data_IF_340779678460
#
_entry.id   IF_340779678460
#
_cell.length_a   1.000
_cell.length_b   1.000
_cell.length_c   1.000
_cell.angle_alpha   90.00
_cell.angle_beta   90.00
_cell.angle_gamma   90.00
#
_symmetry.space_group_name_H-M   'P 1'
#
loop_
_entity.id
_entity.type
_entity.pdbx_description
1 polymer ?
#
# COMPACT_ATOMS: atom_id res chain seq x y z
N UNK A 1 9.87 -12.68 -16.47
CA UNK A 1 9.05 -13.41 -15.76
C UNK A 1 7.57 -13.62 -16.80
N UNK A 2 6.62 -14.88 -16.96
CA UNK A 2 5.63 -14.57 -18.10
C UNK A 2 4.52 -14.23 -17.23
N UNK A 3 4.25 -14.29 -16.09
CA UNK A 3 3.03 -13.34 -15.59
C UNK A 3 2.94 -11.73 -15.91
N UNK A 4 2.02 -11.81 -16.32
CA UNK A 4 1.89 -10.16 -16.25
C UNK A 4 0.74 -9.13 -15.69
N UNK A 5 0.41 -10.33 -14.23
CA UNK A 5 -0.13 -10.00 -13.33
C UNK A 5 0.39 -10.34 -11.67
N UNK A 6 0.49 -9.73 -10.93
CA UNK A 6 0.59 -9.60 -9.56
C UNK A 6 -0.22 -8.90 -8.86
N UNK A 7 -0.57 -9.84 -7.12
CA UNK A 7 -1.28 -8.99 -6.87
C UNK A 7 -0.95 -9.28 -5.30
N UNK A 8 -0.32 -8.36 -4.69
CA UNK A 8 0.54 -7.91 -3.68
C UNK A 8 -0.39 -7.75 -2.38
N UNK A 9 -0.29 -8.34 -0.86
CA UNK A 9 -1.39 -8.21 0.16
C UNK A 9 -0.60 -7.06 0.84
N UNK A 10 -1.45 -6.08 1.46
CA UNK A 10 -0.38 -4.71 2.35
C UNK A 10 -1.20 -5.29 3.65
N UNK A 11 -0.17 -5.21 4.57
CA UNK A 11 -0.05 -6.37 6.16
C UNK A 11 0.94 -5.87 6.79
N UNK A 12 1.04 -6.53 7.98
CA UNK A 12 2.63 -6.09 8.74
C UNK A 12 3.33 -7.67 8.76
N UNK A 13 4.36 -7.47 8.96
CA UNK A 13 5.76 -8.01 8.93
C UNK A 13 5.90 -8.17 10.63
N UNK A 14 6.43 -9.90 10.88
CA UNK A 14 6.74 -10.52 12.20
C UNK A 14 8.14 -9.90 12.44
N UNK A 15 9.23 -9.27 11.26
CA UNK A 15 10.51 -9.18 11.98
C UNK A 15 10.55 -7.85 12.06
N UNK A 16 9.77 -7.07 12.00
CA UNK A 16 9.76 -5.73 12.24
C UNK A 16 9.41 -5.92 14.08
N UNK A 17 10.36 -5.13 14.94
CA UNK A 17 10.17 -5.46 16.33
C UNK A 17 8.66 -4.49 16.79
N UNK A 18 7.69 -5.78 17.25
CA UNK A 18 6.85 -4.94 17.87
C UNK A 18 6.17 -3.73 18.39
N UNK A 19 6.54 -2.73 17.83
CA UNK A 19 6.11 -1.21 18.52
C UNK A 19 5.84 -0.27 16.97
N UNK A 20 6.11 -0.99 16.13
CA UNK A 20 5.02 -0.21 15.15
C UNK A 20 4.18 -1.38 13.89
N UNK A 21 2.99 -0.81 13.72
CA UNK A 21 2.09 -1.51 12.27
C UNK A 21 2.10 -1.09 11.44
N UNK A 22 3.81 -0.89 10.91
CA UNK A 22 3.79 -0.14 9.94
C UNK A 22 3.16 -0.50 8.39
N UNK A 23 2.74 -0.31 7.87
CA UNK A 23 2.15 -1.22 6.59
C UNK A 23 3.61 -1.66 5.65
N UNK A 24 3.07 -2.53 4.83
CA UNK A 24 4.29 -3.34 4.64
C UNK A 24 3.85 -3.92 3.53
N UNK A 25 4.25 -4.31 2.20
CA UNK A 25 3.69 -5.07 0.92
C UNK A 25 4.65 -6.47 1.08
N UNK A 26 3.76 -7.20 0.11
CA UNK A 26 4.55 -8.46 0.21
C UNK A 26 3.27 -9.69 -0.43
N UNK A 27 4.27 -10.79 -0.41
CA UNK A 27 2.11 -11.87 -0.71
C UNK A 27 2.21 -12.21 1.36
N UNK A 28 0.76 -12.38 0.80
CA UNK A 28 0.26 -13.31 2.16
C UNK A 28 0.76 -14.48 2.66
N UNK A 29 1.52 -14.35 3.69
CA UNK A 29 1.73 -15.95 4.43
C UNK A 29 1.09 -16.14 5.84
N UNK A 30 1.27 -17.18 6.10
CA UNK A 30 0.56 -17.74 7.29
C UNK A 30 -0.73 -18.71 6.65
N UNK A 31 -2.10 -19.60 8.13
CA UNK A 31 -2.62 -19.73 8.08
C UNK A 31 -4.00 -19.39 8.34
N UNK A 32 -5.11 -19.34 7.48
CA UNK A 32 -6.16 -18.50 7.53
C UNK A 32 -6.88 -18.66 8.61
N UNK A 33 -6.44 -20.37 9.57
CA UNK A 33 -7.28 -20.58 10.33
C UNK A 33 -6.42 -20.33 12.18
N UNK A 34 -5.43 -19.57 12.06
CA UNK A 34 -4.90 -19.13 12.98
C UNK A 34 -5.18 -17.72 13.41
N UNK A 35 -5.67 -16.69 12.43
CA UNK A 35 -5.53 -15.47 12.51
C UNK A 35 -4.34 -14.61 11.80
N UNK A 36 -3.00 -15.42 12.33
CA UNK A 36 -1.73 -14.74 11.91
C UNK A 36 -1.54 -14.74 10.53
N UNK A 37 -2.15 -13.14 9.97
CA UNK A 37 -1.72 -12.61 8.64
C UNK A 37 -0.44 -11.99 8.73
N UNK A 38 0.82 -12.80 8.12
CA UNK A 38 1.87 -11.75 8.00
C UNK A 38 2.15 -11.47 6.30
N UNK A 39 2.76 -10.81 5.83
CA UNK A 39 3.38 -10.27 4.67
C UNK A 39 4.22 -10.66 4.49
N UNK A 40 5.33 -11.34 3.43
CA UNK A 40 6.80 -11.22 3.15
C UNK A 40 7.41 -9.92 3.08
N UNK A 41 8.77 -10.12 2.92
CA UNK A 41 9.60 -9.18 1.97
C UNK A 41 9.02 -8.95 0.88
N UNK A 42 9.12 -8.12 0.00
CA UNK A 42 9.28 -7.92 -1.60
C UNK A 42 10.45 -8.45 -1.63
N UNK A 43 10.88 -9.56 -2.59
CA UNK A 43 12.05 -10.26 -2.80
C UNK A 43 11.88 -10.39 -4.53
N UNK A 44 13.01 -10.39 -5.86
CA UNK A 44 12.78 -10.84 -6.96
C UNK A 44 11.43 -11.93 -6.77
N UNK A 45 11.21 -12.02 -7.99
CA UNK A 45 10.21 -12.87 -8.01
C UNK A 45 10.65 -13.59 -9.92
N UNK A 46 10.88 -15.19 -9.87
CA UNK A 46 11.00 -15.52 -11.30
C UNK A 46 10.05 -15.78 -11.76
N UNK A 47 9.05 -15.37 -11.65
CA UNK A 47 8.00 -15.80 -12.62
C UNK A 47 7.11 -13.89 -13.23
N UNK A 48 7.38 -12.99 -12.42
CA UNK A 48 6.92 -11.73 -12.38
C UNK A 48 8.24 -10.82 -13.00
N UNK A 49 8.15 -9.80 -13.69
CA UNK A 49 8.90 -8.92 -14.32
C UNK A 49 9.59 -8.28 -13.11
N UNK A 50 11.05 -7.68 -13.17
CA UNK A 50 11.59 -7.37 -11.76
C UNK A 50 11.09 -5.15 -11.45
N UNK A 51 10.62 -4.86 -13.29
CA UNK A 51 9.53 -3.79 -12.59
C UNK A 51 8.60 -3.90 -11.78
N UNK A 52 7.84 -4.88 -11.69
CA UNK A 52 6.81 -4.85 -10.44
C UNK A 52 6.97 -5.11 -8.99
N UNK A 53 8.79 -5.52 -8.44
CA UNK A 53 9.64 -5.51 -7.46
C UNK A 53 9.63 -4.13 -7.29
N UNK A 54 10.15 -3.13 -8.01
CA UNK A 54 10.87 -2.05 -7.82
C UNK A 54 9.40 -1.06 -7.36
N UNK A 55 8.37 -1.17 -7.98
CA UNK A 55 7.31 -0.17 -7.92
C UNK A 55 6.62 -0.85 -6.64
N UNK A 56 7.02 -2.28 -6.60
CA UNK A 56 6.43 -2.44 -5.22
C UNK A 56 7.06 -1.39 -3.64
N UNK A 57 8.00 -1.32 -3.75
CA UNK A 57 8.79 -1.48 -3.13
C UNK A 57 9.00 0.40 -3.44
N UNK A 58 8.71 1.31 -3.82
CA UNK A 58 8.26 2.71 -4.27
C UNK A 58 7.12 2.91 -3.38
N UNK A 59 6.17 2.19 -4.03
CA UNK A 59 4.76 2.16 -3.31
C UNK A 59 4.38 1.69 -1.48
N UNK A 60 5.49 0.55 -1.47
CA UNK A 60 5.68 0.34 0.19
C UNK A 60 6.26 2.00 0.66
N UNK A 61 7.32 2.66 0.23
CA UNK A 61 7.52 3.94 0.83
C UNK A 61 6.48 5.17 0.76
N UNK A 62 5.62 4.54 -0.10
CA UNK A 62 4.37 6.17 -0.06
C UNK A 62 3.70 5.81 1.02
N UNK A 63 3.38 4.66 0.86
CA UNK A 63 2.26 3.72 2.13
C UNK A 63 2.96 4.41 3.46
N UNK A 64 4.40 4.45 3.79
CA UNK A 64 4.85 4.43 5.11
C UNK A 64 5.32 6.30 5.43
N UNK A 65 5.10 6.73 4.28
CA UNK A 65 4.94 8.07 4.73
C UNK A 65 3.68 8.73 4.83
N UNK A 66 2.70 8.04 4.86
CA UNK A 66 1.29 8.60 4.75
C UNK A 66 0.87 7.82 6.32
N UNK A 67 1.72 6.62 6.81
CA UNK A 67 1.58 6.05 7.85
C UNK A 67 2.12 6.96 9.32
N UNK A 68 3.43 7.81 9.00
CA UNK A 68 3.86 8.77 9.95
C UNK A 68 3.13 10.17 10.35
N UNK A 69 2.01 9.88 9.04
CA UNK A 69 1.08 11.15 9.62
C UNK A 69 -0.25 10.71 10.67
N UNK A 70 -0.61 9.46 10.58
CA UNK A 70 -1.56 8.86 11.39
C UNK A 70 -1.29 7.13 11.36
N UNK A 71 -0.44 6.95 12.55
CA UNK A 71 0.21 5.57 12.64
C UNK A 71 -0.87 4.60 13.23
N UNK A 72 -1.62 4.80 13.61
CA UNK A 72 -2.78 4.44 14.12
C UNK A 72 -3.94 3.65 13.12
N UNK A 73 -3.91 4.58 11.83
CA UNK A 73 -4.95 4.68 11.01
C UNK A 73 -4.61 3.98 9.43
N UNK A 74 -3.58 4.34 9.34
CA UNK A 74 -2.56 4.55 8.03
C UNK A 74 -1.92 3.22 7.97
N UNK A 75 -2.14 2.17 8.63
CA UNK A 75 -1.84 0.72 8.88
C UNK A 75 -2.31 0.02 7.89
N UNK A 76 -1.49 -1.37 7.55
CA UNK A 76 -1.49 -2.85 6.54
C UNK A 76 -3.05 -3.36 7.25
N UNK A 77 -4.09 -3.51 6.54
CA UNK A 77 -5.36 -4.13 6.98
C UNK A 77 -5.06 -5.82 7.69
N UNK A 78 -5.63 -5.63 8.83
CA UNK A 78 -5.81 -6.66 9.54
C UNK A 78 -7.22 -7.34 9.44
N UNK A 79 -6.97 -8.74 8.87
CA UNK A 79 -8.16 -8.87 8.60
C UNK A 79 -8.81 -9.99 9.89
N UNK A 80 -8.49 -9.81 11.34
CA UNK A 80 -9.00 -10.36 12.40
C UNK A 80 -9.52 -9.21 13.06
N UNK A 81 -9.37 -8.02 12.83
CA UNK A 81 -9.59 -6.73 13.93
C UNK A 81 -10.64 -5.89 12.90
N UNK A 82 -9.97 -6.47 11.32
CA UNK A 82 -11.13 -5.70 10.17
C UNK A 82 -10.64 -4.08 10.38
N UNK A 83 -9.17 -3.73 10.57
CA UNK A 83 -9.00 -2.46 10.73
C UNK A 83 -7.68 -2.20 10.14
N UNK A 84 -7.44 -1.39 9.75
CA UNK A 84 -6.25 -0.26 8.40
C UNK A 84 -6.79 -0.22 7.34
N UNK A 85 -6.25 0.79 7.09
CA UNK A 85 -6.60 1.48 5.84
C UNK A 85 -5.91 1.00 4.65
N UNK A 86 -4.86 0.61 4.39
CA UNK A 86 -4.53 -0.29 2.96
C UNK A 86 -4.63 -1.58 3.05
N UNK A 87 -4.72 -2.30 2.04
CA UNK A 87 -5.64 -3.73 1.47
C UNK A 87 -4.47 -4.85 0.79
N UNK A 88 -4.41 -3.96 -0.53
CA UNK A 88 -4.00 -4.63 -1.83
C UNK A 88 -3.08 -3.79 -2.58
N UNK A 89 -2.00 -4.29 -2.91
CA UNK A 89 -1.92 -3.73 -4.37
C UNK A 89 -1.21 -4.91 -5.59
N UNK A 90 -2.07 -4.68 -6.38
CA UNK A 90 -2.25 -5.08 -7.47
C UNK A 90 -1.60 -4.34 -9.38
N UNK A 91 -1.22 -5.69 -9.69
CA UNK A 91 -0.30 -4.63 -10.97
C UNK A 91 -0.68 -5.39 -12.17
N UNK A 92 -0.55 -5.00 -13.03
CA UNK A 92 -0.60 -5.62 -14.25
C UNK A 92 -0.18 -4.91 -15.39
N UNK A 93 0.98 -5.61 -15.91
CA UNK A 93 1.82 -4.92 -17.73
C UNK A 93 0.87 -5.27 -18.70
N UNK A 94 0.78 -5.14 -20.04
CA UNK A 94 0.17 -5.02 -20.94
C UNK A 94 1.39 -5.54 -22.13
N UNK A 95 0.81 -6.12 -23.07
CA UNK A 95 1.86 -6.23 -23.94
C UNK A 95 3.05 -5.32 -24.52
N UNK A 96 2.48 -4.09 -24.70
CA UNK A 96 2.62 -2.81 -25.04
C UNK A 96 3.35 -2.10 -23.70
N UNK A 97 4.06 -2.73 -22.98
CA UNK A 97 4.82 -2.48 -21.88
C UNK A 97 3.92 -1.44 -20.95
N UNK A 98 2.79 -1.44 -20.94
CA UNK A 98 1.75 0.30 -20.02
C UNK A 98 1.46 -0.87 -18.98
N UNK A 99 1.46 -0.33 -17.99
CA UNK A 99 1.71 -0.71 -16.50
C UNK A 99 0.45 0.28 -15.93
N UNK A 100 -0.93 -0.98 -15.50
CA UNK A 100 -1.68 -0.41 -14.51
C UNK A 100 -1.31 -0.99 -13.08
N UNK A 101 -2.02 -0.15 -11.97
CA UNK A 101 -1.40 -0.20 -10.82
C UNK A 101 -2.69 0.20 -10.07
N UNK A 102 -3.11 -0.55 -8.97
CA UNK A 102 -4.42 -0.49 -8.10
C UNK A 102 -3.89 -0.80 -6.61
N UNK A 103 -4.17 0.50 -5.93
CA UNK A 103 -4.25 0.65 -4.68
C UNK A 103 -5.40 0.00 -4.15
N UNK A 104 -5.67 -1.09 -3.58
CA UNK A 104 -7.04 -1.05 -2.63
C UNK A 104 -6.77 -0.17 -1.29
N UNK A 105 -7.57 0.32 -0.83
CA UNK A 105 -7.95 1.14 0.36
C UNK A 105 -9.54 0.66 1.02
N UNK A 106 -9.22 1.00 2.43
CA UNK A 106 -10.83 0.97 2.92
C UNK A 106 -11.25 2.51 2.35
N UNK A 107 -12.49 2.77 2.39
CA UNK A 107 -13.78 3.59 1.65
C UNK A 107 -13.02 4.67 2.56
N UNK A 108 -13.46 6.07 1.92
CA UNK A 108 -13.57 7.45 2.71
C UNK A 108 -14.88 7.52 3.80
N UNK A 109 -15.85 6.77 3.53
CA UNK A 109 -16.47 6.95 4.98
C UNK A 109 -15.63 6.37 6.71
N UNK A 110 -15.06 5.00 5.98
CA UNK A 110 -14.36 4.38 7.20
C UNK A 110 -13.25 5.39 7.45
N UNK A 111 -12.54 6.24 6.38
CA UNK A 111 -11.55 6.71 6.95
C UNK A 111 -12.11 8.41 8.33
N UNK A 112 -12.73 8.50 7.43
CA UNK A 112 -13.42 9.95 8.35
C UNK A 112 -13.82 9.34 9.40
N UNK A 113 -14.48 7.99 10.00
CA UNK A 113 -14.79 7.69 10.82
C UNK A 113 -13.67 7.19 11.93
N UNK A 114 -12.70 6.33 11.28
CA UNK A 114 -11.52 6.21 12.09
C UNK A 114 -10.57 7.58 12.43
N UNK A 115 -10.96 8.33 11.62
CA UNK A 115 -10.24 9.76 11.82
C UNK A 115 -11.21 10.34 13.26
N UNK A 116 -12.39 10.07 13.48
CA UNK A 116 -13.37 10.78 14.10
C UNK A 116 -13.20 9.93 15.98
N UNK A 117 -12.83 8.36 15.66
CA UNK A 117 -12.72 7.99 16.63
C UNK A 117 -11.14 8.20 17.66
N UNK A 118 -10.41 8.87 16.86
CA UNK A 118 -9.18 9.14 17.43
C UNK A 118 -8.75 10.78 17.65
N UNK A 119 -9.71 11.27 17.56
CA UNK A 119 -9.95 12.88 18.14
C UNK A 119 -11.15 13.03 19.33
N UNK A 120 -10.03 13.03 20.95
CA UNK A 120 -11.05 13.19 21.91
C UNK A 120 -12.52 14.51 22.25
N UNK A 121 -12.69 14.10 20.88
CA UNK A 121 -14.21 14.70 20.93
C UNK A 121 -13.41 16.55 20.46
N UNK A 122 -12.59 16.59 20.14
CA UNK A 122 -12.28 18.41 19.71
C UNK A 122 -12.00 18.46 18.15
N UNK A 123 -13.49 19.30 17.69
CA UNK A 123 -14.29 19.12 16.65
C UNK A 123 -13.21 19.84 15.30
N UNK A 124 -12.22 20.81 15.67
CA UNK A 124 -11.07 21.27 14.95
C UNK A 124 -10.40 20.47 14.10
N UNK A 125 -10.36 19.39 14.29
CA UNK A 125 -9.41 19.03 13.01
C UNK A 125 -10.52 17.96 12.04
N UNK A 126 -11.73 17.79 12.02
CA UNK A 126 -12.53 17.30 11.04
C UNK A 126 -12.25 17.79 9.94
N UNK A 127 -12.25 19.34 9.42
CA UNK A 127 -12.43 19.85 8.29
C UNK A 127 -11.25 19.88 7.72
N UNK A 128 -10.06 19.20 8.50
CA UNK A 128 -8.79 19.03 7.99
C UNK A 128 -8.37 17.57 7.06
N UNK A 129 -9.35 17.27 7.68
CA UNK A 129 -9.57 15.56 7.58
C UNK A 129 -10.44 15.20 6.20
N UNK A 130 -11.66 15.78 5.85
CA UNK A 130 -12.53 15.56 4.51
C UNK A 130 -11.57 15.95 3.51
N UNK A 131 -10.38 16.47 3.45
CA UNK A 131 -9.77 16.84 1.80
C UNK A 131 -8.58 15.38 2.00
N UNK A 132 -8.44 14.52 2.71
CA UNK A 132 -7.17 13.90 3.15
C UNK A 132 -7.03 12.80 2.21
N UNK A 133 -8.91 11.84 1.51
CA UNK A 133 -9.08 11.01 1.10
C UNK A 133 -8.45 11.42 -0.52
N UNK A 134 -8.62 12.60 -0.80
CA UNK A 134 -8.59 13.84 -2.07
C UNK A 134 -7.07 13.63 -2.54
N UNK A 135 -6.27 14.28 -1.44
CA UNK A 135 -5.44 14.91 -1.16
C UNK A 135 -4.42 13.04 -1.65
N UNK A 136 -4.75 12.28 -0.52
CA UNK A 136 -3.86 11.00 -1.02
C UNK A 136 -4.37 10.58 -2.38
N UNK A 137 -5.23 10.76 -2.79
CA UNK A 137 -5.51 10.38 -4.46
C UNK A 137 -4.83 10.87 -5.70
N UNK A 138 -4.47 12.23 -5.19
CA UNK A 138 -3.92 12.88 -6.15
C UNK A 138 -2.19 12.97 -6.05
N UNK A 139 -1.74 12.62 -4.63
CA UNK A 139 -0.26 12.73 -4.31
C UNK A 139 0.06 10.71 -5.13
N UNK A 140 -0.84 10.05 -4.78
CA UNK A 140 -0.56 8.84 -5.29
C UNK A 140 -0.54 9.37 -7.00
N UNK A 141 -1.44 9.39 -7.53
CA UNK A 141 -1.58 9.66 -9.05
C UNK A 141 -0.42 10.42 -9.20
N UNK A 142 0.41 11.22 -8.38
CA UNK A 142 1.56 12.07 -8.95
C UNK A 142 2.81 11.28 -8.39
N UNK A 143 2.67 10.39 -7.34
CA UNK A 143 4.08 9.59 -7.33
C UNK A 143 4.02 8.43 -8.34
N UNK A 144 2.88 7.76 -8.56
CA UNK A 144 2.57 6.52 -9.76
C UNK A 144 3.18 7.65 -11.07
N UNK A 145 2.88 8.78 -11.82
CA UNK A 145 3.29 8.70 -12.50
C UNK A 145 4.58 9.03 -13.36
N UNK A 146 5.39 9.68 -11.16
CA UNK A 146 6.49 9.70 -11.64
C UNK A 146 7.23 8.42 -11.21
N UNK A 147 6.65 7.73 -11.03
CA UNK A 147 7.59 5.75 -10.84
C UNK A 147 7.56 5.06 -12.25
N UNK A 148 6.51 5.49 -13.27
CA UNK A 148 6.43 4.80 -14.54
C UNK A 148 7.44 5.85 -15.22
N UNK A 149 7.31 7.42 -15.21
CA UNK A 149 8.24 8.09 -16.10
C UNK A 149 9.76 7.49 -15.47
N UNK A 150 10.16 7.63 -14.56
CA UNK A 150 11.48 6.84 -14.43
C UNK A 150 12.02 5.39 -14.68
N UNK A 151 10.99 5.04 -15.14
CA UNK A 151 11.15 3.20 -15.36
C UNK A 151 11.00 3.53 -17.14
N UNK A 152 10.44 4.06 -17.46
CA UNK A 152 10.57 4.22 -19.47
C UNK A 152 12.02 4.91 -19.35
N UNK A 153 12.73 5.68 -18.54
CA UNK A 153 13.83 5.91 -19.41
C UNK A 153 15.66 4.96 -18.73
N UNK A 154 14.84 3.98 -17.96
CA UNK A 154 16.10 2.96 -17.88
C UNK A 154 16.05 1.74 -18.47
N UNK A 155 14.89 1.66 -19.21
CA UNK A 155 14.81 0.54 -20.19
C UNK A 155 15.48 1.03 -21.69
N UNK A 156 16.15 2.62 -22.23
CA UNK A 156 16.23 3.36 -23.22
C UNK A 156 17.82 3.30 -23.09
N UNK A 157 18.90 3.20 -21.89
CA UNK A 157 20.14 3.45 -21.76
C UNK A 157 20.61 1.95 -21.43
N UNK A 158 20.14 0.68 -21.67
CA UNK A 158 20.17 -0.54 -21.24
C UNK A 158 21.01 -0.98 -23.07
#
# INVERSE_FOLDING_TARGET
>A
GYRNRVDYTIGHRDDLTLSSSKPCIGFSTGAFKDGHHTVTRITPCKITSKIFTEIAQKAESFLQDWWKIHPTIFTGYDKRTHWGFWRRLSMRATHDQQIMLIVQTMSEEWLIEALGKNHDGKQTDVERDKGLFHRLQEEFTSVFSQMCASLQWQEHDG
#
